data_IF_832254560319
#
_entry.id   IF_832254560319
#
_cell.length_a   1.000
_cell.length_b   1.000
_cell.length_c   1.000
_cell.angle_alpha   90.00
_cell.angle_beta   90.00
_cell.angle_gamma   90.00
#
_symmetry.space_group_name_H-M   'P 1'
#
loop_
_entity.id
_entity.type
_entity.pdbx_description
1 polymer ?
#
# COMPACT_ATOMS: atom_id res chain seq x y z
N UNK A 1 -14.11 5.32 10.13
CA UNK A 1 -13.97 3.94 9.75
C UNK A 1 -15.32 3.86 8.84
N UNK A 2 -14.99 2.99 7.73
CA UNK A 2 -16.02 2.39 7.06
C UNK A 2 -15.42 1.17 7.08
N UNK A 3 -15.26 0.35 8.03
CA UNK A 3 -15.59 -1.34 7.48
C UNK A 3 -16.74 -1.71 5.99
N UNK A 4 -16.55 -1.98 5.66
CA UNK A 4 -17.39 -2.07 4.12
C UNK A 4 -17.63 -1.75 2.96
N UNK A 5 -16.47 -1.13 2.83
CA UNK A 5 -16.86 -0.77 1.12
C UNK A 5 -16.02 -1.68 0.18
N UNK A 6 -17.76 -2.48 0.04
CA UNK A 6 -17.54 -4.43 -0.34
C UNK A 6 -16.48 -3.94 -1.99
N UNK A 7 -16.94 -2.61 -2.21
CA UNK A 7 -15.55 -2.81 -3.82
C UNK A 7 -13.82 -2.98 -3.35
N UNK A 8 -13.97 -2.54 -2.27
CA UNK A 8 -12.52 -2.96 -2.16
C UNK A 8 -11.93 -4.54 -1.76
N UNK A 9 -12.73 -4.78 -0.89
CA UNK A 9 -13.01 -6.49 -1.16
C UNK A 9 -13.28 -7.01 -2.22
N UNK A 10 -13.82 -6.56 -3.05
CA UNK A 10 -13.73 -7.13 -4.60
C UNK A 10 -12.20 -6.61 -5.07
N UNK A 11 -11.56 -5.73 -5.17
CA UNK A 11 -10.13 -5.51 -5.76
C UNK A 11 -9.15 -6.49 -4.88
N UNK A 12 -9.35 -7.26 -3.94
CA UNK A 12 -8.71 -7.92 -3.15
C UNK A 12 -8.68 -9.10 -3.53
N UNK A 13 -9.74 -9.98 -3.52
CA UNK A 13 -10.49 -11.29 -4.33
C UNK A 13 -9.98 -11.34 -5.65
N UNK A 14 -9.89 -9.86 -6.53
CA UNK A 14 -9.53 -10.13 -8.33
C UNK A 14 -7.91 -9.89 -8.14
N UNK A 15 -7.67 -9.74 -7.02
CA UNK A 15 -5.77 -9.64 -7.02
C UNK A 15 -5.26 -10.88 -6.90
N UNK A 16 -6.11 -11.66 -5.43
CA UNK A 16 -6.41 -13.26 -5.24
C UNK A 16 -6.01 -14.07 -6.96
N UNK A 17 -7.31 -13.56 -7.15
CA UNK A 17 -7.77 -14.91 -8.58
C UNK A 17 -7.23 -14.27 -9.65
N UNK A 18 -5.88 -13.04 -9.64
CA UNK A 18 -4.71 -12.82 -10.94
C UNK A 18 -5.51 -11.60 -12.09
N UNK A 19 -6.98 -11.28 -11.66
CA UNK A 19 -7.29 -10.32 -12.53
C UNK A 19 -6.96 -9.12 -12.14
N UNK A 20 -5.79 -8.49 -12.39
CA UNK A 20 -5.31 -7.57 -12.14
C UNK A 20 -6.27 -5.74 -12.77
N UNK A 21 -6.29 -6.51 -14.23
CA UNK A 21 -6.76 -5.24 -15.08
C UNK A 21 -8.57 -5.20 -14.34
N UNK A 22 -8.95 -5.86 -14.02
CA UNK A 22 -10.15 -5.76 -13.50
C UNK A 22 -10.00 -4.86 -11.64
N UNK A 23 -9.22 -5.72 -11.47
CA UNK A 23 -8.94 -4.81 -10.11
C UNK A 23 -8.37 -4.08 -9.78
N UNK A 24 -7.47 -3.16 -10.73
CA UNK A 24 -6.95 -1.51 -11.05
C UNK A 24 -8.33 -0.68 -11.79
N UNK A 25 -9.11 -1.11 -12.00
CA UNK A 25 -10.60 -0.77 -13.12
C UNK A 25 -11.39 -0.16 -11.44
N UNK A 26 -11.27 -0.61 -10.35
CA UNK A 26 -11.80 -0.19 -8.89
C UNK A 26 -11.40 0.81 -8.62
N UNK A 27 -10.07 1.27 -8.60
CA UNK A 27 -9.68 2.55 -8.76
C UNK A 27 -9.95 3.52 -9.65
N UNK A 28 -10.05 4.81 -9.16
CA UNK A 28 -10.09 6.11 -9.75
C UNK A 28 -8.58 6.64 -10.42
N UNK A 29 -7.67 6.53 -9.57
CA UNK A 29 -6.23 7.03 -9.63
C UNK A 29 -5.05 5.82 -9.14
N UNK A 30 -4.19 5.86 -9.84
CA UNK A 30 -3.20 4.76 -9.67
C UNK A 30 -2.06 5.45 -9.62
N UNK A 31 -1.32 5.73 -8.76
CA UNK A 31 0.00 5.97 -8.63
C UNK A 31 0.95 4.46 -8.50
N UNK A 32 1.65 4.10 -10.12
CA UNK A 32 2.32 2.88 -10.07
C UNK A 32 3.41 2.86 -9.88
N UNK A 33 3.91 4.31 -8.87
CA UNK A 33 5.35 3.95 -8.21
C UNK A 33 5.36 4.62 -7.00
N UNK A 34 6.10 4.38 -6.17
CA UNK A 34 6.07 5.06 -4.82
C UNK A 34 6.72 6.16 -4.56
N UNK A 35 8.01 6.33 -5.52
CA UNK A 35 8.93 7.26 -5.86
C UNK A 35 7.83 8.52 -6.49
N UNK A 36 7.02 8.40 -6.80
CA UNK A 36 5.93 9.86 -7.38
C UNK A 36 5.16 10.21 -6.29
N UNK A 37 4.52 9.32 -5.30
CA UNK A 37 3.21 9.73 -4.35
C UNK A 37 3.37 11.05 -3.85
N UNK A 38 4.49 11.58 -2.93
CA UNK A 38 4.76 12.56 -2.17
C UNK A 38 4.25 13.95 -3.20
N UNK A 39 5.00 14.07 -4.47
CA UNK A 39 4.86 14.74 -5.41
C UNK A 39 3.26 15.14 -5.91
N UNK A 40 2.82 13.79 -6.46
CA UNK A 40 1.33 13.65 -6.92
C UNK A 40 0.41 14.37 -5.67
N UNK A 41 0.72 13.69 -4.47
CA UNK A 41 -0.72 14.36 -3.53
C UNK A 41 0.38 15.89 -3.15
N UNK A 42 1.21 16.46 -3.33
CA UNK A 42 0.78 17.70 -3.04
C UNK A 42 0.12 18.39 -4.08
N UNK A 43 0.26 17.93 -5.47
CA UNK A 43 -0.40 18.69 -6.87
C UNK A 43 -2.12 18.56 -6.32
N UNK A 44 -2.33 17.00 -6.29
CA UNK A 44 -3.40 17.00 -5.63
C UNK A 44 -4.35 17.85 -4.47
N UNK A 45 -3.50 18.50 -3.75
CA UNK A 45 -3.60 19.17 -2.17
C UNK A 45 -4.13 20.58 -2.47
N UNK A 46 -2.87 20.99 -3.57
CA UNK A 46 -3.10 22.13 -4.40
C UNK A 46 -4.03 22.65 -5.04
N UNK A 47 -4.42 21.59 -5.80
CA UNK A 47 -5.32 21.73 -6.57
C UNK A 47 -6.89 21.92 -6.10
N UNK A 48 -7.21 21.63 -4.62
CA UNK A 48 -8.71 21.25 -3.69
C UNK A 48 -9.22 20.10 -4.14
N UNK A 49 -8.84 19.68 -4.68
CA UNK A 49 -9.28 18.09 -4.65
C UNK A 49 -9.46 17.20 -3.19
N UNK A 50 -10.84 17.13 -2.92
CA UNK A 50 -10.98 16.50 -1.43
C UNK A 50 -10.43 14.76 -2.19
N UNK A 51 -9.74 14.21 -1.27
CA UNK A 51 -9.68 12.39 -0.92
C UNK A 51 -10.41 12.18 0.33
N UNK A 52 -11.13 10.98 -0.03
CA UNK A 52 -11.96 10.37 -0.96
C UNK A 52 -13.01 10.82 -1.78
N UNK A 53 -13.63 12.31 -1.22
CA UNK A 53 -15.02 12.61 -2.18
C UNK A 53 -14.88 12.93 -3.71
N UNK A 54 -13.97 13.90 -4.24
CA UNK A 54 -13.67 14.06 -5.12
C UNK A 54 -12.85 13.31 -6.21
N UNK A 55 -12.00 12.36 -5.58
CA UNK A 55 -11.18 11.77 -5.99
C UNK A 55 -10.68 10.70 -5.31
N UNK A 56 -10.69 9.36 -5.50
CA UNK A 56 -9.64 8.07 -4.90
C UNK A 56 -8.68 8.17 -5.11
N UNK A 57 -7.76 7.59 -4.27
CA UNK A 57 -6.37 7.32 -5.04
C UNK A 57 -5.80 5.48 -4.31
N UNK A 58 -4.94 5.06 -4.94
CA UNK A 58 -4.25 4.26 -4.56
C UNK A 58 -2.68 4.26 -5.25
N UNK A 59 -1.70 4.11 -4.45
CA UNK A 59 -0.32 4.16 -4.83
C UNK A 59 0.02 2.54 -4.57
N UNK A 60 1.04 2.31 -5.60
CA UNK A 60 2.00 1.08 -5.62
C UNK A 60 2.81 1.01 -5.14
N UNK A 61 3.39 0.53 -3.75
CA UNK A 61 4.49 0.83 -3.01
C UNK A 61 5.43 -0.55 -2.61
N UNK A 62 6.55 -0.20 -2.53
CA UNK A 62 7.56 -1.31 -2.21
C UNK A 62 7.76 -1.26 -0.67
N UNK A 63 6.96 -2.06 0.13
CA UNK A 63 7.15 -1.84 1.35
C UNK A 63 8.29 -2.45 2.20
N UNK A 64 9.17 -2.06 3.26
CA UNK A 64 8.31 -1.66 4.24
C UNK A 64 8.81 0.09 4.36
N UNK A 65 9.01 0.60 2.61
CA UNK A 65 9.18 2.02 2.38
C UNK A 65 7.97 2.50 2.08
N UNK A 66 7.03 2.95 3.43
CA UNK A 66 5.99 4.10 3.12
C UNK A 66 5.81 5.56 2.71
N UNK A 67 5.22 5.68 1.71
CA UNK A 67 4.81 7.18 1.54
C UNK A 67 4.47 8.04 2.38
N UNK A 68 5.00 9.28 3.15
CA UNK A 68 4.39 10.11 3.63
C UNK A 68 3.45 11.07 3.29
N UNK A 69 2.36 10.11 3.52
CA UNK A 69 0.85 10.94 3.37
C UNK A 69 0.15 12.04 3.83
N UNK A 70 -0.35 13.33 3.65
CA UNK A 70 -1.06 13.90 4.03
C UNK A 70 -2.90 13.62 4.02
N UNK A 71 -2.96 12.64 3.04
CA UNK A 71 -4.16 12.19 2.47
C UNK A 71 -4.73 10.82 2.56
N UNK A 72 -5.76 9.93 2.67
CA UNK A 72 -6.12 9.42 3.32
C UNK A 72 -6.37 8.25 1.97
N UNK A 73 -5.11 7.85 1.76
CA UNK A 73 -4.57 6.93 0.01
C UNK A 73 -4.96 5.37 0.65
N UNK A 74 -5.18 4.45 -0.78
CA UNK A 74 -4.55 3.01 -0.48
C UNK A 74 -3.06 3.29 -0.72
N UNK A 75 -2.18 2.16 -0.04
CA UNK A 75 -0.86 2.01 -0.12
C UNK A 75 -0.86 0.35 -0.75
N UNK A 76 -0.88 -0.20 -2.02
CA UNK A 76 -0.87 -1.72 -2.42
C UNK A 76 0.66 -2.15 -2.79
N UNK A 77 0.87 -3.33 -2.38
CA UNK A 77 2.32 -3.30 -2.73
C UNK A 77 2.54 -5.01 -2.43
N UNK A 78 4.00 -5.15 -2.48
CA UNK A 78 4.59 -5.98 -1.49
C UNK A 78 5.81 -5.65 -1.14
N UNK A 79 6.25 -7.03 0.25
CA UNK A 79 7.04 -6.89 0.70
C UNK A 79 8.37 -6.75 0.42
N UNK A 80 9.16 -5.72 0.27
CA UNK A 80 10.75 -6.03 -0.63
C UNK A 80 11.30 -7.39 -0.27
N UNK A 81 11.23 -7.59 1.59
CA UNK A 81 12.09 -8.45 1.67
C UNK A 81 10.92 -9.96 1.63
N UNK A 82 9.83 -9.99 1.43
CA UNK A 82 9.28 -11.42 0.83
C UNK A 82 10.11 -11.88 -0.64
N UNK A 83 10.02 -10.84 -1.05
CA UNK A 83 10.23 -10.87 -2.61
C UNK A 83 11.92 -11.21 -2.31
N UNK A 84 12.83 -10.48 -2.10
CA UNK A 84 14.11 -10.96 -2.08
C UNK A 84 14.16 -12.57 -1.13
N UNK A 85 13.80 -12.83 -0.01
CA UNK A 85 13.60 -14.32 0.20
C UNK A 85 13.46 -15.46 -0.56
N UNK A 86 12.32 -14.74 -1.61
CA UNK A 86 11.63 -15.80 -2.26
C UNK A 86 12.75 -16.14 -3.43
N UNK A 87 13.48 -15.08 -3.15
CA UNK A 87 14.23 -15.55 -5.04
C UNK A 87 15.45 -15.96 -4.13
N UNK A 88 16.22 -15.76 -3.02
CA UNK A 88 16.63 -16.42 -2.31
C UNK A 88 16.69 -18.08 -2.14
N UNK A 89 15.62 -18.76 -1.54
CA UNK A 89 14.70 -20.00 -1.59
C UNK A 89 14.91 -20.52 -3.16
N UNK A 90 14.69 -20.39 -4.09
CA UNK A 90 14.50 -20.34 -5.29
C UNK A 90 15.88 -20.46 -6.23
N UNK A 91 16.67 -19.92 -5.93
CA UNK A 91 18.16 -20.05 -6.14
C UNK A 91 18.97 -21.53 -5.40
N UNK A 92 18.48 -21.75 -4.18
CA UNK A 92 19.31 -22.45 -3.37
C UNK A 92 18.42 -23.69 -3.62
N UNK A 93 17.30 -23.54 -3.97
CA UNK A 93 17.02 -24.98 -4.88
C UNK A 93 17.27 -25.35 -5.58
N UNK A 94 17.16 -24.42 -6.61
CA UNK A 94 17.85 -24.15 -8.32
C UNK A 94 19.42 -25.15 -7.87
N UNK A 95 20.16 -24.68 -7.00
CA UNK A 95 22.09 -25.14 -6.54
C UNK A 95 21.64 -26.44 -6.07
N UNK A 96 20.20 -26.93 -5.40
CA UNK A 96 20.64 -28.13 -4.65
C UNK A 96 20.13 -29.05 -5.82
N UNK A 97 19.75 -28.77 -6.94
CA UNK A 97 18.48 -29.95 -7.95
C UNK A 97 17.38 -29.93 -7.03
N UNK A 98 16.78 -29.50 -6.81
CA UNK A 98 15.35 -29.33 -6.24
C UNK A 98 14.42 -28.82 -7.32
N UNK A 99 12.79 -29.35 -7.62
CA UNK A 99 12.33 -28.52 -8.00
C UNK A 99 12.41 -26.74 -8.06
N UNK A 100 12.14 -26.25 -8.96
CA UNK A 100 11.75 -25.26 -8.92
C UNK A 100 10.48 -24.10 -9.75
N UNK A 101 9.33 -23.91 -9.24
CA UNK A 101 8.25 -23.67 -9.75
C UNK A 101 8.77 -22.69 -10.93
N UNK A 102 7.65 -22.76 -11.67
CA UNK A 102 8.08 -21.69 -12.76
C UNK A 102 7.69 -20.10 -12.97
N UNK A 103 6.38 -20.51 -11.29
CA UNK A 103 6.01 -19.18 -10.87
C UNK A 103 5.79 -18.97 -9.49
N UNK A 104 6.55 -18.17 -9.13
CA UNK A 104 6.18 -18.23 -7.55
C UNK A 104 5.04 -16.58 -7.36
N UNK A 105 3.85 -17.14 -6.18
CA UNK A 105 3.26 -16.32 -5.38
C UNK A 105 3.52 -15.29 -4.29
N UNK A 106 3.32 -14.03 -4.31
CA UNK A 106 3.47 -13.43 -3.10
C UNK A 106 1.92 -12.84 -2.70
N UNK A 107 2.16 -12.71 -1.79
CA UNK A 107 1.03 -11.82 -0.69
C UNK A 107 1.22 -10.58 -1.18
N UNK A 108 -0.19 -9.74 -1.56
CA UNK A 108 -0.09 -8.34 -1.53
C UNK A 108 -0.70 -8.05 -0.76
N UNK A 109 0.19 -6.53 -0.40
CA UNK A 109 -0.41 -5.86 0.98
C UNK A 109 -1.01 -4.89 0.43
N UNK A 110 -2.52 -4.62 1.44
CA UNK A 110 -3.18 -3.58 1.04
C UNK A 110 -3.46 -2.95 2.65
N UNK A 111 -2.86 -1.29 2.29
CA UNK A 111 -2.51 -0.69 3.52
C UNK A 111 -3.77 0.60 3.51
N UNK A 112 -4.37 0.84 4.37
CA UNK A 112 -5.01 2.21 4.14
C UNK A 112 -3.61 3.13 4.83
N UNK A 113 -3.70 3.92 4.23
CA UNK A 113 -2.01 5.33 4.72
C UNK A 113 -2.67 5.98 5.73
N UNK A 114 -2.05 5.46 7.20
CA UNK A 114 -2.21 6.50 7.79
C UNK A 114 -2.00 8.11 7.88
N UNK A 115 -2.73 9.29 8.15
CA UNK A 115 -2.15 10.75 7.52
C UNK A 115 -1.46 11.04 8.48
N UNK A 116 -0.28 11.59 8.24
CA UNK A 116 1.13 12.29 8.91
C UNK A 116 0.23 13.09 10.16
N UNK A 117 -0.77 13.56 10.09
CA UNK A 117 -1.43 14.76 10.85
C UNK A 117 -1.88 13.46 12.28
N UNK A 118 -2.73 12.10 11.96
CA UNK A 118 -3.23 11.64 12.91
C UNK A 118 -2.14 10.98 13.43
N UNK A 119 -0.75 10.66 13.30
CA UNK A 119 0.89 10.43 13.65
C UNK A 119 0.79 10.99 14.58
N UNK A 120 1.24 12.65 14.33
CA UNK A 120 1.36 13.81 15.02
C UNK A 120 0.48 14.04 16.25
N UNK A 121 -0.98 13.87 16.10
CA UNK A 121 -1.86 14.09 17.30
C UNK A 121 -1.79 12.90 18.41
N UNK A 122 -1.67 11.70 17.53
CA UNK A 122 -0.97 10.68 18.97
C UNK A 122 0.31 10.91 19.45
N UNK A 123 1.57 11.25 18.93
CA UNK A 123 2.27 10.90 19.36
C UNK A 123 2.61 12.71 20.73
N UNK A 124 1.61 13.35 20.72
CA UNK A 124 1.17 14.63 21.44
C UNK A 124 0.35 14.19 22.78
N UNK A 125 -0.34 13.41 21.92
CA UNK A 125 -1.37 12.97 23.38
C UNK A 125 -0.46 11.84 24.71
N UNK A 126 0.69 11.33 23.94
CA UNK A 126 1.58 10.45 25.08
C UNK A 126 1.99 11.16 25.75
N UNK A 127 2.59 11.70 24.72
CA UNK A 127 4.19 13.15 25.50
C UNK A 127 2.97 13.67 26.58
N UNK A 128 2.25 14.12 26.41
CA UNK A 128 1.24 15.01 27.26
C UNK A 128 0.87 14.06 28.62
N UNK A 129 0.60 12.60 28.68
CA UNK A 129 0.56 11.91 30.01
C UNK A 129 1.46 11.61 30.58
N UNK A 130 2.94 11.61 29.68
CA UNK A 130 3.76 10.98 30.72
C UNK A 130 4.41 12.47 31.14
N UNK A 131 3.92 13.70 30.83
CA UNK A 131 4.27 15.41 31.57
C UNK A 131 3.36 15.01 32.67
N UNK A 132 1.99 14.48 33.11
CA UNK A 132 1.24 14.84 34.10
C UNK A 132 1.40 13.48 34.98
N UNK A 133 2.52 12.74 35.46
CA UNK A 133 2.88 11.70 36.39
C UNK A 133 3.41 12.39 37.25
#
# INVERSE_FOLDING_TARGET
MRKGDKRFAEAEQLWEDGEFEKAMAIYQTILADDNIVEASLAGVLESGARVPQDLEIAAYCNFPWTPKTPLPIRTLGFHARQIVEACLDLIDRKRSGQPVPRTHRLTVLDEEAVSAAETMETRRVEENEHVAR
#
